data_IF_276821904405
#
_entry.id   IF_276821904405
#
_cell.length_a   1.000
_cell.length_b   1.000
_cell.length_c   1.000
_cell.angle_alpha   90.00
_cell.angle_beta   90.00
_cell.angle_gamma   90.00
#
_symmetry.space_group_name_H-M   'P 1'
#
loop_
_entity.id
_entity.type
_entity.pdbx_description
1 polymer ?
#
# COMPACT_ATOMS: atom_id res chain seq x y z
N UNK A 1 -10.11 16.89 -16.02
CA UNK A 1 -10.25 18.16 -15.12
C UNK A 1 -12.09 17.87 -14.99
N UNK A 2 -12.58 17.82 -15.95
CA UNK A 2 -14.01 17.85 -16.36
C UNK A 2 -14.68 17.04 -15.64
N UNK A 3 -14.81 15.88 -15.35
CA UNK A 3 -15.20 14.70 -14.07
C UNK A 3 -14.70 15.38 -12.51
N UNK A 4 -13.64 15.84 -12.56
CA UNK A 4 -13.75 16.53 -11.35
C UNK A 4 -14.24 17.12 -10.87
N UNK A 5 -14.79 18.49 -12.17
CA UNK A 5 -15.67 19.62 -11.65
C UNK A 5 -16.99 18.97 -11.38
N UNK A 6 -17.59 18.17 -12.14
CA UNK A 6 -18.77 17.48 -12.21
C UNK A 6 -19.27 17.27 -10.47
N UNK A 7 -17.81 16.96 -9.71
CA UNK A 7 -18.27 16.53 -8.36
C UNK A 7 -18.04 17.82 -7.64
N UNK A 8 -18.16 18.25 -8.07
CA UNK A 8 -18.39 19.90 -7.40
C UNK A 8 -19.93 20.68 -7.45
N UNK A 9 -20.72 20.15 -8.95
CA UNK A 9 -21.96 20.83 -8.85
C UNK A 9 -22.76 19.58 -8.50
N UNK A 10 -22.36 18.03 -8.52
CA UNK A 10 -23.33 17.07 -7.84
C UNK A 10 -22.50 16.48 -7.33
N UNK A 11 -22.45 17.06 -5.81
CA UNK A 11 -22.11 15.81 -4.57
C UNK A 11 -21.87 14.58 -4.51
N UNK A 12 -23.32 14.20 -5.27
CA UNK A 12 -23.57 12.48 -5.32
C UNK A 12 -22.09 11.53 -6.15
N UNK A 13 -21.76 12.99 -7.24
CA UNK A 13 -20.43 11.77 -7.63
C UNK A 13 -19.05 11.74 -7.10
N UNK A 14 -19.30 11.89 -5.96
CA UNK A 14 -17.77 12.09 -4.96
C UNK A 14 -17.76 10.40 -4.77
N UNK A 15 -16.68 10.06 -4.44
CA UNK A 15 -16.23 8.84 -4.19
C UNK A 15 -17.08 8.35 -3.04
N UNK A 16 -17.10 9.44 -1.63
CA UNK A 16 -17.60 9.21 -0.65
C UNK A 16 -19.00 8.85 -0.28
N UNK A 17 -19.80 9.80 -1.40
CA UNK A 17 -21.24 9.64 -1.47
C UNK A 17 -21.83 8.12 -2.41
N UNK A 18 -21.16 7.95 -2.94
CA UNK A 18 -21.02 6.34 -4.06
C UNK A 18 -20.85 5.19 -3.03
N UNK A 19 -20.18 5.86 -1.74
CA UNK A 19 -19.67 4.43 -0.99
C UNK A 19 -21.09 4.41 -0.29
N UNK A 20 -21.19 5.42 0.53
CA UNK A 20 -22.52 5.71 1.76
C UNK A 20 -23.90 4.66 0.55
N UNK A 21 -24.03 5.03 -0.94
CA UNK A 21 -25.41 4.71 -1.57
C UNK A 21 -25.09 3.26 -1.58
N UNK A 22 -23.89 3.02 -2.19
CA UNK A 22 -23.29 1.18 -2.11
C UNK A 22 -23.67 0.54 -0.81
N UNK A 23 -23.60 0.87 0.25
CA UNK A 23 -23.68 0.44 1.81
C UNK A 23 -25.42 0.53 1.57
N UNK A 24 -26.11 1.63 1.63
CA UNK A 24 -27.39 1.76 1.77
C UNK A 24 -28.26 1.10 0.46
N UNK A 25 -27.65 0.26 -0.33
CA UNK A 25 -28.58 -0.32 -1.28
C UNK A 25 -28.23 -2.13 -1.03
N UNK A 26 -26.90 -2.86 -0.71
CA UNK A 26 -26.80 -3.76 -0.33
C UNK A 26 -26.96 -3.80 1.74
N UNK A 27 -27.96 -2.94 2.47
CA UNK A 27 -27.69 -2.84 3.31
C UNK A 27 -26.49 -3.50 4.52
N UNK A 28 -25.61 -3.75 3.66
CA UNK A 28 -23.91 -4.15 4.12
C UNK A 28 -23.41 -3.31 5.59
N UNK A 29 -22.91 -3.61 6.29
CA UNK A 29 -22.15 -2.93 7.17
C UNK A 29 -20.57 -1.82 6.42
N UNK A 30 -20.30 -0.95 6.82
CA UNK A 30 -18.94 -0.83 6.03
C UNK A 30 -17.28 -1.65 6.03
N UNK A 31 -17.61 -2.25 7.47
CA UNK A 31 -16.45 -3.82 7.65
C UNK A 31 -16.89 -4.87 6.26
N UNK A 32 -17.89 -4.96 5.82
CA UNK A 32 -18.26 -6.44 5.29
C UNK A 32 -18.42 -6.38 3.63
N UNK A 33 -18.66 -4.69 3.87
CA UNK A 33 -18.44 -4.54 1.93
C UNK A 33 -17.16 -3.83 1.65
N UNK A 34 -16.35 -3.45 2.91
CA UNK A 34 -15.02 -3.41 2.32
C UNK A 34 -14.25 -5.14 2.21
N UNK A 35 -14.41 -5.73 3.26
CA UNK A 35 -14.05 -6.95 2.75
C UNK A 35 -14.23 -7.58 1.81
N UNK A 36 -15.81 -7.59 0.95
CA UNK A 36 -16.55 -8.10 -0.15
C UNK A 36 -15.51 -7.61 -0.99
N UNK A 37 -15.41 -5.79 -1.47
CA UNK A 37 -14.39 -5.71 -2.14
C UNK A 37 -12.89 -5.92 -2.17
N UNK A 38 -12.38 -6.13 -0.90
CA UNK A 38 -10.63 -6.72 -0.96
C UNK A 38 -11.03 -8.06 -1.71
N UNK A 39 -11.58 -9.09 -1.15
CA UNK A 39 -11.91 -10.53 -1.91
C UNK A 39 -11.52 -10.16 -3.66
N UNK A 40 -12.67 -9.42 -3.76
CA UNK A 40 -12.73 -9.33 -5.44
C UNK A 40 -11.85 -9.04 -5.99
N UNK A 41 -11.24 -7.95 -5.31
CA UNK A 41 -10.03 -7.56 -5.88
C UNK A 41 -8.76 -8.59 -6.05
N UNK A 42 -8.63 -9.11 -4.89
CA UNK A 42 -7.89 -10.00 -4.75
C UNK A 42 -8.13 -11.11 -5.41
N UNK A 43 -8.80 -11.54 -5.83
CA UNK A 43 -9.50 -12.85 -7.00
C UNK A 43 -9.18 -11.86 -8.54
N UNK A 44 -9.52 -11.01 -8.33
CA UNK A 44 -9.73 -9.97 -9.61
C UNK A 44 -7.97 -9.47 -10.28
N UNK A 45 -7.41 -9.56 -9.39
CA UNK A 45 -5.45 -9.82 -9.55
C UNK A 45 -4.96 -10.85 -9.53
N UNK A 46 -5.03 -11.86 -8.54
CA UNK A 46 -4.79 -13.43 -9.29
C UNK A 46 -5.33 -14.28 -10.37
N UNK A 47 -6.10 -13.91 -10.99
CA UNK A 47 -6.08 -13.96 -11.94
C UNK A 47 -6.31 -13.79 -13.65
N UNK A 48 -5.73 -12.41 -13.40
CA UNK A 48 -4.55 -12.02 -14.08
C UNK A 48 -3.58 -12.05 -13.89
N UNK A 49 -2.53 -13.05 -15.08
CA UNK A 49 -1.25 -13.07 -15.27
C UNK A 49 -0.65 -11.88 -15.49
N UNK A 50 0.36 -12.47 -15.09
CA UNK A 50 1.83 -11.21 -15.34
C UNK A 50 2.49 -11.13 -16.49
N UNK A 51 2.89 -9.59 -17.14
CA UNK A 51 3.86 -10.29 -18.49
C UNK A 51 5.38 -11.09 -17.99
N UNK A 52 5.57 -11.72 -18.79
CA UNK A 52 7.01 -12.53 -18.24
C UNK A 52 8.32 -12.13 -17.99
N UNK A 53 8.00 -10.41 -18.36
CA UNK A 53 8.85 -9.18 -17.81
C UNK A 53 8.83 -9.06 -16.16
N UNK A 54 7.09 -8.98 -16.18
CA UNK A 54 7.16 -8.62 -15.04
C UNK A 54 7.40 -9.50 -13.63
N UNK A 55 7.00 -10.84 -13.95
CA UNK A 55 6.99 -11.95 -13.59
C UNK A 55 8.43 -12.07 -13.21
N UNK A 56 9.64 -12.05 -14.53
CA UNK A 56 10.83 -12.45 -14.23
C UNK A 56 11.36 -11.52 -13.17
N UNK A 57 11.16 -10.19 -13.60
CA UNK A 57 11.54 -8.71 -12.89
C UNK A 57 11.01 -9.00 -11.53
N UNK A 58 10.60 -9.16 -10.64
CA UNK A 58 9.31 -9.58 -9.27
C UNK A 58 10.73 -11.05 -8.42
N UNK A 59 10.78 -11.70 -9.38
CA UNK A 59 11.76 -13.03 -8.87
C UNK A 59 12.94 -12.21 -8.60
N UNK A 60 13.78 -11.55 -9.38
CA UNK A 60 14.86 -10.92 -9.30
C UNK A 60 15.28 -9.98 -7.98
N UNK A 61 13.71 -9.35 -7.98
CA UNK A 61 14.18 -8.43 -6.69
C UNK A 61 14.12 -9.06 -5.55
N UNK A 62 12.89 -10.59 -5.48
CA UNK A 62 13.03 -11.05 -4.25
C UNK A 62 14.63 -11.68 -3.99
N UNK A 63 15.38 -12.19 -4.69
CA UNK A 63 16.70 -12.55 -4.31
C UNK A 63 17.44 -11.61 -4.46
N UNK A 64 17.54 -10.30 -4.90
CA UNK A 64 18.19 -8.97 -4.49
C UNK A 64 18.23 -8.86 -3.26
N UNK A 65 16.72 -8.58 -2.71
CA UNK A 65 16.37 -7.94 -1.79
C UNK A 65 16.77 -8.93 -0.37
N UNK A 66 16.73 -10.44 -0.53
CA UNK A 66 17.13 -11.40 0.21
C UNK A 66 18.87 -11.08 0.69
N UNK A 67 19.79 -11.00 -0.71
CA UNK A 67 21.27 -10.79 -0.62
C UNK A 67 21.36 -9.31 0.01
N UNK A 68 20.65 -8.16 0.04
CA UNK A 68 20.80 -7.03 -0.42
C UNK A 68 20.68 -6.96 1.64
N UNK A 69 19.65 -7.21 2.38
CA UNK A 69 19.37 -7.36 3.40
C UNK A 69 20.08 -8.67 4.89
N UNK A 70 21.06 -9.74 3.98
CA UNK A 70 22.19 -9.87 4.71
C UNK A 70 23.29 -9.11 4.97
N UNK A 71 23.62 -8.74 4.03
CA UNK A 71 24.97 -7.56 3.40
C UNK A 71 24.35 -6.63 4.51
N UNK A 72 23.30 -6.50 4.82
CA UNK A 72 23.25 -5.08 6.00
C UNK A 72 23.46 -5.75 7.35
N UNK A 73 23.02 -6.98 7.41
CA UNK A 73 23.08 -7.79 8.99
C UNK A 73 24.32 -7.75 9.01
N UNK A 74 25.09 -8.38 7.96
CA UNK A 74 26.69 -9.11 7.91
C UNK A 74 27.59 -7.60 8.17
N UNK A 75 27.07 -6.29 8.07
CA UNK A 75 27.99 -5.18 7.87
C UNK A 75 27.56 -4.34 9.32
N UNK A 76 26.43 -4.64 9.92
CA UNK A 76 26.28 -4.11 11.36
C UNK A 76 27.80 -3.81 12.33
N UNK A 77 28.28 -2.96 12.58
CA UNK A 77 29.26 -2.51 13.18
C UNK A 77 29.03 -2.01 14.71
N UNK A 78 27.65 -2.01 14.79
CA UNK A 78 27.50 -1.43 16.71
C UNK A 78 26.08 -2.45 16.80
N UNK A 79 25.59 -2.33 18.31
CA UNK A 79 24.47 -2.82 18.63
C UNK A 79 23.42 -2.14 18.14
N UNK A 80 22.00 -2.82 18.33
CA UNK A 80 20.72 -2.02 17.65
C UNK A 80 20.31 -1.12 18.42
N UNK A 81 20.30 -1.02 19.85
CA UNK A 81 20.46 0.05 21.28
C UNK A 81 21.16 1.14 20.94
N UNK A 82 22.74 1.00 20.02
CA UNK A 82 22.83 2.29 20.03
C UNK A 82 23.12 2.68 18.70
N UNK A 83 22.66 1.99 17.63
CA UNK A 83 22.08 2.62 16.73
C UNK A 83 20.66 3.58 16.92
N UNK A 84 20.00 3.10 17.34
CA UNK A 84 18.67 3.50 18.23
C UNK A 84 18.88 5.04 18.99
N UNK A 85 20.30 4.92 19.46
CA UNK A 85 20.74 5.89 20.48
C UNK A 85 20.97 7.36 19.43
N UNK A 86 21.91 6.89 18.48
CA UNK A 86 22.62 7.55 17.78
C UNK A 86 21.51 7.85 16.07
N UNK A 87 20.60 7.89 15.91
CA UNK A 87 19.53 7.69 15.05
C UNK A 87 18.54 9.07 15.97
N UNK A 88 18.26 8.99 16.81
CA UNK A 88 17.75 10.20 17.61
C UNK A 88 18.29 11.35 17.99
N UNK A 89 19.92 10.81 18.25
CA UNK A 89 20.56 11.96 18.58
C UNK A 89 20.75 12.90 16.90
N UNK A 90 20.73 12.36 15.94
CA UNK A 90 20.33 12.96 14.57
C UNK A 90 19.56 13.77 14.47
N UNK A 91 18.57 13.25 14.92
CA UNK A 91 16.97 14.05 14.37
C UNK A 91 16.79 15.66 15.74
N UNK A 92 17.56 15.48 16.86
CA UNK A 92 17.34 16.81 17.06
C UNK A 92 18.25 18.14 16.31
N UNK A 93 17.25 18.89 16.15
CA UNK A 93 17.88 20.06 15.39
C UNK A 93 18.94 20.51 15.87
N UNK A 94 19.99 20.55 15.09
CA UNK A 94 21.29 21.59 15.28
C UNK A 94 21.09 22.58 16.17
N UNK A 95 21.61 22.96 17.40
CA UNK A 95 21.48 24.11 18.19
C UNK A 95 22.00 25.40 17.23
#
# INVERSE_FOLDING_TARGET
>A
VELQRQKLDNPDLTPSARLLNALRESGLSLQDYTLQKSQEHSEALRLRELSVEADQKLKNLVQESILEQKEIEASDTESFEEYVKHYNASLKRPS
#
